data_IF_863554754140
#
_entry.id   IF_863554754140
#
_cell.length_a   1.000
_cell.length_b   1.000
_cell.length_c   1.000
_cell.angle_alpha   90.00
_cell.angle_beta   90.00
_cell.angle_gamma   90.00
#
_symmetry.space_group_name_H-M   'P 1'
#
loop_
_entity.id
_entity.type
_entity.pdbx_description
1 polymer ?
#
# COMPACT_ATOMS: atom_id res chain seq x y z
N UNK A 1 17.36 -10.42 -16.92
CA UNK A 1 17.05 -9.32 -17.47
C UNK A 1 15.46 -9.32 -17.33
N UNK A 2 14.28 -8.26 -16.46
CA UNK A 2 13.27 -8.41 -16.05
C UNK A 2 12.20 -7.93 -16.95
N UNK A 3 11.03 -9.31 -17.32
CA UNK A 3 9.93 -8.63 -17.64
C UNK A 3 8.47 -9.31 -17.71
N UNK A 4 7.58 -8.75 -17.37
CA UNK A 4 6.23 -9.09 -16.05
C UNK A 4 6.14 -9.41 -17.67
N UNK A 5 5.49 -10.58 -18.69
CA UNK A 5 5.22 -10.91 -19.70
C UNK A 5 4.90 -12.35 -19.75
N UNK A 6 3.24 -12.08 -19.39
CA UNK A 6 2.26 -12.89 -20.55
C UNK A 6 2.45 -14.43 -21.00
N UNK A 7 1.91 -15.24 -19.85
CA UNK A 7 1.08 -16.65 -20.35
C UNK A 7 0.20 -16.81 -19.19
N UNK A 8 -0.96 -16.53 -19.74
CA UNK A 8 -2.23 -16.97 -20.71
C UNK A 8 -2.07 -18.75 -19.64
N UNK A 9 -3.45 -18.74 -19.25
CA UNK A 9 -3.93 -19.84 -19.00
C UNK A 9 -4.12 -21.04 -19.61
N UNK A 10 -3.07 -22.29 -19.60
CA UNK A 10 -3.28 -23.70 -19.87
C UNK A 10 -3.18 -24.33 -18.85
N UNK A 11 -4.25 -25.47 -18.89
CA UNK A 11 -4.25 -27.13 -18.61
C UNK A 11 -3.04 -27.53 -18.35
N UNK A 12 -2.61 -28.00 -17.87
CA UNK A 12 -1.74 -29.35 -17.86
C UNK A 12 -2.16 -30.57 -17.68
N UNK A 13 -2.05 -31.24 -18.48
CA UNK A 13 -1.79 -32.58 -19.04
C UNK A 13 -0.84 -33.61 -19.19
N UNK A 14 -0.29 -34.77 -19.13
CA UNK A 14 0.62 -35.75 -19.46
C UNK A 14 2.26 -35.74 -19.43
N UNK A 15 2.54 -36.92 -19.32
CA UNK A 15 4.12 -37.65 -18.71
C UNK A 15 5.32 -37.11 -19.72
N UNK A 16 6.45 -37.49 -19.25
CA UNK A 16 7.17 -38.91 -19.77
C UNK A 16 8.66 -38.28 -19.56
N UNK A 17 9.31 -38.96 -18.43
CA UNK A 17 10.81 -40.11 -18.29
C UNK A 17 11.72 -39.62 -19.18
N UNK A 18 13.42 -39.70 -19.00
CA UNK A 18 14.77 -40.55 -18.74
C UNK A 18 15.48 -39.75 -19.73
N UNK A 19 16.85 -39.50 -19.56
CA UNK A 19 17.96 -40.71 -18.70
C UNK A 19 19.44 -40.11 -19.22
N UNK A 20 19.84 -39.64 -18.03
CA UNK A 20 20.94 -40.59 -17.28
C UNK A 20 22.88 -40.72 -18.23
N UNK A 21 23.72 -39.78 -17.14
CA UNK A 21 25.20 -39.71 -18.26
C UNK A 21 26.06 -38.73 -16.88
N UNK A 22 27.33 -38.67 -16.50
CA UNK A 22 28.72 -39.61 -16.13
C UNK A 22 29.68 -39.47 -17.62
N UNK A 23 30.66 -38.93 -16.96
CA UNK A 23 31.50 -39.35 -16.41
C UNK A 23 33.04 -38.96 -16.20
N UNK A 24 33.90 -38.01 -15.45
CA UNK A 24 35.27 -38.29 -15.04
C UNK A 24 36.23 -36.98 -15.75
N UNK A 25 37.44 -36.91 -14.34
CA UNK A 25 38.86 -36.83 -14.37
C UNK A 25 39.40 -35.57 -15.29
N UNK A 26 40.36 -34.44 -15.06
CA UNK A 26 41.78 -34.88 -14.00
C UNK A 26 42.86 -33.57 -13.90
N UNK A 27 43.61 -33.46 -13.22
CA UNK A 27 44.86 -32.58 -13.47
C UNK A 27 44.75 -30.74 -13.50
N UNK A 28 45.42 -29.82 -13.20
CA UNK A 28 46.57 -30.04 -12.23
C UNK A 28 48.05 -30.26 -12.69
N UNK A 29 49.36 -28.85 -12.77
CA UNK A 29 48.94 -27.64 -12.22
C UNK A 29 50.28 -27.00 -12.58
N UNK A 30 50.14 -25.42 -12.21
CA UNK A 30 51.63 -25.00 -12.20
C UNK A 30 51.44 -23.56 -12.10
N UNK A 31 52.59 -22.75 -11.54
CA UNK A 31 52.71 -21.10 -10.78
C UNK A 31 53.55 -20.62 -11.41
N UNK A 32 52.99 -19.08 -11.87
CA UNK A 32 54.42 -18.32 -11.28
C UNK A 32 54.12 -16.51 -11.63
N UNK A 33 54.52 -15.62 -11.38
CA UNK A 33 54.07 -14.50 -11.39
C UNK A 33 55.32 -13.52 -11.07
N UNK A 34 56.02 -12.75 -12.02
CA UNK A 34 55.82 -11.10 -11.95
C UNK A 34 56.08 -10.64 -13.12
N UNK A 35 56.06 -8.72 -12.94
CA UNK A 35 55.77 -7.69 -12.12
C UNK A 35 54.81 -7.39 -13.14
N UNK A 36 54.51 -6.16 -12.54
CA UNK A 36 53.51 -4.62 -13.04
C UNK A 36 54.42 -4.06 -14.22
N UNK A 37 54.00 -3.39 -14.95
CA UNK A 37 54.94 -1.90 -15.46
C UNK A 37 53.26 -1.39 -16.38
N UNK A 38 53.56 -0.10 -16.54
CA UNK A 38 52.44 0.49 -17.07
C UNK A 38 52.72 1.24 -18.34
N UNK A 39 51.37 0.84 -19.22
CA UNK A 39 51.25 1.64 -20.70
C UNK A 39 49.67 1.03 -21.42
N UNK A 40 48.96 2.06 -21.84
CA UNK A 40 48.00 1.68 -22.46
C UNK A 40 47.82 0.48 -23.56
N UNK A 41 47.22 -0.24 -23.69
CA UNK A 41 46.82 -0.72 -25.57
C UNK A 41 45.72 -0.21 -26.52
N UNK A 42 46.16 0.18 -27.18
CA UNK A 42 45.20 0.24 -28.47
C UNK A 42 43.97 -0.84 -28.39
N UNK A 43 42.82 -0.18 -28.88
CA UNK A 43 41.95 -1.23 -29.49
C UNK A 43 42.42 -3.05 -29.99
N UNK A 44 41.53 -3.57 -29.05
CA UNK A 44 41.98 -4.85 -29.58
C UNK A 44 41.34 -5.46 -30.48
N UNK A 45 40.58 -6.31 -31.50
CA UNK A 45 39.80 -6.91 -32.33
C UNK A 45 40.30 -8.41 -31.60
N UNK A 46 39.46 -9.16 -31.27
CA UNK A 46 39.40 -10.25 -30.72
C UNK A 46 39.45 -11.63 -31.92
N UNK A 47 39.62 -12.40 -32.31
CA UNK A 47 39.64 -13.65 -32.78
C UNK A 47 38.57 -14.80 -32.46
N UNK A 48 37.51 -15.06 -33.46
CA UNK A 48 36.35 -16.14 -33.39
C UNK A 48 37.03 -17.23 -32.68
N UNK A 49 38.13 -17.76 -32.54
CA UNK A 49 38.69 -18.67 -32.26
C UNK A 49 38.12 -18.97 -30.52
N UNK A 50 38.98 -17.91 -29.60
CA UNK A 50 39.33 -17.55 -28.24
C UNK A 50 37.89 -17.77 -27.58
N UNK A 51 37.11 -17.41 -28.34
CA UNK A 51 35.78 -17.28 -27.72
C UNK A 51 35.15 -18.84 -27.21
N UNK A 52 35.35 -19.76 -27.98
CA UNK A 52 35.08 -21.09 -28.23
C UNK A 52 35.79 -22.21 -26.79
N UNK A 53 37.15 -21.76 -26.96
CA UNK A 53 37.96 -22.40 -25.40
C UNK A 53 36.78 -22.07 -24.33
N UNK A 54 36.72 -21.02 -23.61
CA UNK A 54 36.26 -20.94 -22.64
C UNK A 54 34.87 -21.90 -22.05
N UNK A 55 34.38 -22.43 -23.07
CA UNK A 55 33.10 -23.11 -22.94
C UNK A 55 32.90 -24.55 -22.33
N UNK A 56 33.74 -24.68 -21.46
CA UNK A 56 33.76 -26.18 -20.64
C UNK A 56 34.23 -26.39 -19.37
N UNK A 57 33.87 -25.45 -18.59
CA UNK A 57 33.89 -25.41 -17.08
C UNK A 57 32.56 -24.57 -16.32
N UNK A 58 31.18 -24.52 -16.32
CA UNK A 58 30.45 -23.43 -15.77
C UNK A 58 29.10 -24.50 -15.79
N UNK A 59 29.21 -26.13 -15.37
CA UNK A 59 28.14 -26.72 -15.09
C UNK A 59 27.13 -26.81 -13.38
N UNK A 60 26.96 -24.85 -13.11
CA UNK A 60 26.33 -24.87 -11.87
C UNK A 60 25.21 -23.07 -12.24
N UNK A 61 25.30 -23.22 -13.71
CA UNK A 61 24.03 -21.88 -13.89
C UNK A 61 22.63 -22.76 -14.03
N UNK A 62 21.90 -21.93 -13.19
CA UNK A 62 20.08 -22.23 -13.17
C UNK A 62 20.30 -21.94 -14.74
N UNK A 63 18.75 -22.30 -14.76
CA UNK A 63 18.20 -22.07 -16.24
C UNK A 63 17.68 -20.87 -16.14
N UNK A 64 17.64 -20.40 -17.33
CA UNK A 64 17.39 -18.50 -17.69
C UNK A 64 15.69 -18.58 -17.40
N UNK A 65 15.65 -18.23 -15.95
CA UNK A 65 13.87 -17.77 -15.73
C UNK A 65 13.67 -16.51 -16.36
N UNK A 66 12.51 -16.90 -16.92
CA UNK A 66 11.91 -15.87 -17.34
C UNK A 66 10.97 -15.58 -16.49
N UNK A 67 11.13 -14.20 -15.58
CA UNK A 67 10.63 -13.40 -14.61
C UNK A 67 10.12 -14.25 -13.45
N UNK A 68 11.02 -14.46 -12.62
CA UNK A 68 11.31 -14.48 -10.78
C UNK A 68 10.14 -14.07 -10.50
N UNK A 69 9.47 -13.02 -10.41
CA UNK A 69 8.43 -12.08 -9.31
C UNK A 69 7.23 -12.73 -9.93
N UNK A 70 7.11 -13.61 -10.20
CA UNK A 70 5.84 -14.43 -9.71
C UNK A 70 5.58 -15.59 -8.47
N UNK A 71 6.69 -16.02 -8.06
CA UNK A 71 7.26 -16.34 -7.17
C UNK A 71 7.24 -15.58 -5.23
N UNK A 72 5.82 -15.98 -4.47
CA UNK A 72 6.26 -15.52 -2.99
C UNK A 72 6.77 -16.74 -2.54
N UNK A 73 7.25 -16.57 -1.43
CA UNK A 73 8.11 -17.90 -0.70
C UNK A 73 7.21 -18.46 0.64
N UNK A 74 6.79 -19.97 1.03
CA UNK A 74 6.28 -20.30 1.94
C UNK A 74 7.12 -19.76 3.20
N UNK A 75 6.42 -19.97 4.31
CA UNK A 75 7.03 -20.01 5.74
C UNK A 75 8.48 -21.22 6.02
N UNK A 76 8.64 -22.11 4.67
CA UNK A 76 9.78 -22.69 4.76
C UNK A 76 10.79 -22.55 3.83
N UNK A 77 10.66 -21.27 3.37
CA UNK A 77 11.29 -20.97 1.47
C UNK A 77 11.21 -21.26 0.75
N UNK A 78 10.40 -21.92 0.38
CA UNK A 78 9.49 -22.65 -0.75
C UNK A 78 9.17 -21.91 -1.94
N UNK A 79 9.48 -21.67 -2.91
CA UNK A 79 8.71 -21.00 -4.07
C UNK A 79 7.75 -21.66 -4.29
N UNK A 80 6.80 -20.26 -4.76
CA UNK A 80 5.69 -21.00 -5.63
C UNK A 80 4.80 -20.98 -4.41
N UNK A 81 4.97 -20.09 -2.98
CA UNK A 81 3.30 -19.59 -2.52
C UNK A 81 2.49 -18.94 -3.12
N UNK A 82 1.00 -18.96 -3.01
CA UNK A 82 0.42 -18.29 -3.15
C UNK A 82 -0.71 -18.44 -1.76
N UNK A 83 -0.74 -16.97 -1.59
CA UNK A 83 -1.10 -16.93 -0.08
C UNK A 83 -2.87 -16.83 -0.45
N UNK A 84 -3.64 -16.99 0.95
CA UNK A 84 -5.26 -16.71 0.84
C UNK A 84 -5.18 -15.34 1.47
N UNK A 85 -5.37 -14.31 0.77
CA UNK A 85 -5.71 -12.76 1.58
C UNK A 85 -6.91 -12.87 2.31
N UNK A 86 -7.71 -13.79 2.28
CA UNK A 86 -9.12 -13.72 3.60
C UNK A 86 -8.13 -14.62 5.10
N UNK A 87 -7.61 -15.14 4.43
CA UNK A 87 -6.66 -16.10 6.28
C UNK A 87 -6.46 -14.96 7.25
N UNK A 88 -6.50 -13.75 7.12
CA UNK A 88 -5.95 -12.76 8.15
C UNK A 88 -7.43 -12.39 9.03
N UNK A 89 -8.20 -12.21 7.99
CA UNK A 89 -9.83 -12.27 8.65
C UNK A 89 -10.24 -12.99 9.44
N UNK A 90 -9.79 -14.14 8.61
CA UNK A 90 -10.91 -15.52 9.69
C UNK A 90 -9.58 -16.16 10.95
N UNK A 91 -8.49 -15.09 10.59
CA UNK A 91 -7.62 -15.03 12.33
C UNK A 91 -8.10 -14.56 13.05
N UNK A 92 -8.35 -13.49 12.64
CA UNK A 92 -8.92 -11.97 13.58
C UNK A 92 -9.89 -12.39 14.16
N UNK A 93 -11.49 -12.84 13.38
CA UNK A 93 -12.48 -13.35 13.29
C UNK A 93 -12.49 -14.56 14.69
N UNK A 94 -11.42 -15.38 14.54
CA UNK A 94 -11.06 -16.41 14.96
C UNK A 94 -10.49 -16.26 16.49
N UNK A 95 -9.66 -15.34 16.43
CA UNK A 95 -9.66 -14.91 18.08
C UNK A 95 -10.35 -13.78 18.81
N UNK A 96 -11.29 -12.92 17.98
CA UNK A 96 -12.11 -12.00 18.84
C UNK A 96 -13.60 -13.31 19.61
N UNK A 97 -14.04 -14.36 18.93
CA UNK A 97 -14.73 -15.56 19.37
C UNK A 97 -14.03 -15.99 20.65
N UNK A 98 -13.11 -16.52 20.44
CA UNK A 98 -12.49 -17.11 21.46
C UNK A 98 -11.93 -16.03 22.69
N UNK A 99 -11.79 -14.69 22.81
CA UNK A 99 -11.70 -13.60 24.16
C UNK A 99 -13.24 -13.50 24.41
N UNK A 100 -14.46 -13.33 23.24
CA UNK A 100 -15.72 -13.11 23.95
C UNK A 100 -16.45 -14.54 24.57
N UNK A 101 -16.48 -15.60 24.06
CA UNK A 101 -16.99 -16.47 24.26
C UNK A 101 -17.98 -16.71 23.83
N UNK A 102 -18.71 -16.19 22.54
CA UNK A 102 -19.67 -16.52 21.70
C UNK A 102 -19.34 -16.53 20.81
N UNK A 103 -20.25 -18.17 20.37
CA UNK A 103 -19.92 -19.10 19.07
C UNK A 103 -20.82 -18.88 18.68
N UNK A 104 -21.99 -18.32 18.96
CA UNK A 104 -23.15 -17.53 17.50
C UNK A 104 -22.97 -16.14 17.06
N UNK A 105 -22.37 -15.63 17.52
CA UNK A 105 -21.67 -14.44 16.88
C UNK A 105 -21.77 -14.21 14.87
N UNK A 106 -22.72 -13.75 14.59
CA UNK A 106 -22.63 -13.83 12.96
C UNK A 106 -21.22 -12.93 12.16
N UNK A 107 -20.76 -13.45 11.30
CA UNK A 107 -19.53 -12.81 10.32
C UNK A 107 -20.24 -10.94 10.17
N UNK A 108 -21.46 -10.67 10.44
CA UNK A 108 -21.92 -9.66 10.20
C UNK A 108 -22.10 -8.76 11.62
N UNK A 109 -22.07 -8.94 12.74
CA UNK A 109 -22.17 -8.95 14.33
C UNK A 109 -20.57 -8.37 14.95
N UNK A 110 -19.58 -9.33 14.14
CA UNK A 110 -18.37 -9.36 14.32
C UNK A 110 -17.33 -8.12 13.44
N UNK A 111 -17.84 -7.60 12.21
CA UNK A 111 -17.54 -6.42 11.70
C UNK A 111 -18.26 -4.87 12.14
N UNK A 112 -19.57 -5.08 12.33
CA UNK A 112 -20.45 -4.05 12.68
C UNK A 112 -19.89 -3.21 13.88
N UNK A 113 -19.86 -4.13 14.63
CA UNK A 113 -19.35 -4.15 16.23
C UNK A 113 -17.36 -3.54 16.17
N UNK A 114 -16.76 -3.73 15.70
CA UNK A 114 -16.09 -2.59 15.26
C UNK A 114 -14.54 -3.46 16.09
N UNK A 115 -13.90 -4.35 16.20
CA UNK A 115 -13.36 -4.76 17.71
C UNK A 115 -12.46 -4.56 17.29
N UNK A 116 -11.11 -4.47 18.29
CA UNK A 116 -9.89 -4.24 19.07
C UNK A 116 -9.23 -5.93 19.81
N UNK A 117 -8.15 -5.97 19.55
CA UNK A 117 -7.67 -7.02 20.36
C UNK A 117 -6.14 -6.00 21.10
N UNK A 118 -6.80 -6.06 22.28
CA UNK A 118 -5.13 -5.70 23.59
C UNK A 118 -4.69 -6.57 23.98
N UNK A 119 -3.02 -6.47 23.82
CA UNK A 119 -2.40 -7.83 23.68
C UNK A 119 -2.13 -7.60 25.43
N UNK A 120 -2.67 -7.53 26.42
CA UNK A 120 -2.53 -6.94 27.98
C UNK A 120 -1.63 -8.09 29.22
N UNK A 121 -2.18 -9.18 28.12
CA UNK A 121 -1.18 -10.36 28.73
C UNK A 121 0.31 -10.68 28.73
N UNK A 122 1.03 -10.00 27.71
CA UNK A 122 2.13 -10.23 27.56
C UNK A 122 3.03 -9.76 28.43
N UNK A 123 3.42 -10.55 29.37
CA UNK A 123 4.94 -10.42 30.55
C UNK A 123 5.87 -10.37 29.63
N UNK A 124 6.84 -9.62 28.77
CA UNK A 124 8.15 -9.71 28.56
C UNK A 124 9.11 -9.10 29.45
N UNK A 125 10.11 -9.61 29.41
CA UNK A 125 11.22 -9.11 30.32
C UNK A 125 12.09 -7.68 30.72
N UNK A 126 11.03 -7.37 29.68
CA UNK A 126 10.96 -5.67 30.76
C UNK A 126 10.03 -4.44 30.91
N UNK A 127 8.79 -5.11 31.24
CA UNK A 127 7.43 -4.97 31.94
C UNK A 127 6.69 -4.78 30.59
N UNK A 128 5.68 -5.98 30.61
CA UNK A 128 4.70 -6.11 29.55
C UNK A 128 3.93 -4.95 29.24
N UNK A 129 3.85 -5.14 27.91
CA UNK A 129 3.18 -3.99 27.18
C UNK A 129 1.55 -4.63 27.50
N UNK A 130 1.00 -3.49 28.52
CA UNK A 130 -0.56 -3.38 28.66
C UNK A 130 -0.99 -2.52 27.56
N UNK A 131 -1.68 -2.90 26.90
CA UNK A 131 -2.34 -1.96 25.58
C UNK A 131 -3.61 -1.28 25.84
N UNK A 132 -4.18 -1.58 26.46
CA UNK A 132 -5.54 -0.87 27.46
C UNK A 132 -5.33 -0.32 27.93
N UNK A 133 -4.17 -0.25 28.97
CA UNK A 133 -3.79 1.34 29.70
C UNK A 133 -2.97 2.49 28.37
N UNK A 134 -2.34 1.79 27.93
CA UNK A 134 -1.72 2.82 26.60
C UNK A 134 -2.80 3.31 25.92
N UNK A 135 -3.54 2.45 25.32
CA UNK A 135 -4.49 3.05 24.30
C UNK A 135 -5.87 3.76 24.83
N UNK A 136 -6.47 2.86 26.17
CA UNK A 136 -7.07 3.45 26.27
C UNK A 136 -7.67 3.94 28.02
N UNK A 137 -6.65 3.90 29.01
CA UNK A 137 -6.43 5.21 30.08
C UNK A 137 -5.84 6.28 29.90
N UNK A 138 -4.85 6.44 28.72
CA UNK A 138 -4.14 7.61 28.32
C UNK A 138 -5.35 8.77 27.95
N UNK A 139 -5.44 10.18 28.84
CA UNK A 139 -6.44 10.95 28.74
C UNK A 139 -6.58 11.51 26.65
N UNK A 140 -7.92 11.95 26.49
CA UNK A 140 -7.83 12.91 25.07
C UNK A 140 -6.87 13.95 25.42
N UNK A 141 -6.16 14.16 23.73
CA UNK A 141 -5.37 15.45 23.69
C UNK A 141 -3.87 14.91 24.28
N UNK A 142 -3.81 14.05 24.84
CA UNK A 142 -2.94 13.45 25.28
C UNK A 142 -1.66 12.53 24.77
N UNK A 143 -2.34 11.55 23.82
CA UNK A 143 -1.74 10.26 23.34
C UNK A 143 -1.29 11.14 21.85
N UNK A 144 -0.89 10.15 21.01
CA UNK A 144 -0.08 10.68 19.47
C UNK A 144 -1.16 11.71 18.70
N UNK A 145 -2.33 11.64 19.23
CA UNK A 145 -3.78 12.88 18.66
C UNK A 145 -3.25 14.37 18.97
N UNK A 146 -2.65 14.30 20.01
CA UNK A 146 -2.42 15.60 20.51
C UNK A 146 -3.91 16.26 20.90
N UNK A 147 -3.91 18.05 21.44
CA UNK A 147 -4.79 18.70 21.47
C UNK A 147 -5.51 18.84 20.33
N UNK A 148 -4.95 19.74 19.14
CA UNK A 148 -6.12 19.70 17.73
C UNK A 148 -5.89 18.66 17.04
N UNK A 149 -5.57 17.27 17.22
CA UNK A 149 -5.93 16.18 16.63
C UNK A 149 -6.92 15.36 16.90
N UNK A 150 -7.06 15.70 18.64
CA UNK A 150 -8.30 14.84 18.95
C UNK A 150 -9.13 15.26 18.08
N UNK A 151 -9.93 16.84 17.89
CA UNK A 151 -11.08 17.30 17.29
C UNK A 151 -11.18 16.47 15.66
N UNK A 152 -9.84 16.27 15.35
CA UNK A 152 -9.73 15.34 13.31
C UNK A 152 -10.08 14.20 14.26
N UNK A 153 -10.17 13.47 14.77
CA UNK A 153 -10.40 11.87 15.26
C UNK A 153 -11.66 11.85 15.77
N UNK A 154 -11.96 12.62 16.78
CA UNK A 154 -13.49 12.36 17.38
C UNK A 154 -14.65 13.40 16.99
N UNK A 155 -14.08 14.67 16.50
CA UNK A 155 -15.04 15.51 16.01
C UNK A 155 -15.55 15.61 14.24
N UNK A 156 -14.60 15.34 13.44
CA UNK A 156 -14.00 15.91 12.42
C UNK A 156 -14.44 14.43 11.40
N UNK A 157 -14.02 13.40 11.83
CA UNK A 157 -14.21 12.32 10.86
C UNK A 157 -15.39 11.32 11.23
N UNK A 158 -16.04 10.74 10.02
CA UNK A 158 -17.08 9.75 10.29
C UNK A 158 -16.36 8.71 9.55
N UNK A 159 -16.37 7.25 10.00
CA UNK A 159 -16.15 6.13 9.60
C UNK A 159 -17.48 5.59 9.04
N UNK A 160 -17.61 5.58 7.69
CA UNK A 160 -18.95 5.41 6.78
C UNK A 160 -19.94 3.85 7.27
N UNK A 161 -21.07 4.84 8.14
CA UNK A 161 -22.04 4.13 8.03
C UNK A 161 -22.89 3.57 7.13
N UNK A 162 -23.31 2.55 6.55
CA UNK A 162 -24.34 1.93 5.11
C UNK A 162 -25.06 3.05 5.36
N UNK A 163 -25.49 4.00 4.22
CA UNK A 163 -26.27 4.50 3.69
C UNK A 163 -26.11 6.08 3.91
N UNK A 164 -24.79 6.34 3.85
CA UNK A 164 -24.38 7.67 4.40
C UNK A 164 -24.11 8.76 2.92
N UNK A 165 -25.24 9.36 2.77
CA UNK A 165 -25.09 10.29 1.36
C UNK A 165 -23.86 10.90 1.55
N UNK A 166 -22.89 11.19 0.33
CA UNK A 166 -21.44 11.68 0.00
C UNK A 166 -22.06 13.19 -0.32
N UNK A 167 -21.66 14.16 0.40
CA UNK A 167 -22.04 15.73 -0.28
C UNK A 167 -21.71 15.58 -1.84
N UNK A 168 -22.78 16.07 -2.63
CA UNK A 168 -22.15 16.38 -3.71
C UNK A 168 -21.27 17.38 -4.38
N UNK A 169 -19.92 16.69 -4.69
CA UNK A 169 -18.95 17.76 -5.08
C UNK A 169 -19.97 18.78 -5.53
N UNK A 170 -19.45 20.32 -5.32
CA UNK A 170 -19.76 21.58 -6.09
C UNK A 170 -19.26 21.13 -7.63
N UNK A 171 -20.31 21.51 -8.58
CA UNK A 171 -19.47 21.46 -10.01
C UNK A 171 -18.45 22.26 -10.29
N UNK A 172 -17.26 21.60 -10.65
CA UNK A 172 -16.08 22.56 -10.53
C UNK A 172 -16.23 23.99 -11.02
N UNK A 173 -15.99 24.99 -9.81
CA UNK A 173 -16.40 26.40 -10.23
C UNK A 173 -14.86 27.11 -10.04
N UNK A 174 -14.05 27.16 -11.23
CA UNK A 174 -13.43 27.97 -11.91
C UNK A 174 -12.14 27.79 -11.94
N UNK A 175 -11.27 28.17 -13.09
CA UNK A 175 -10.11 28.67 -13.20
C UNK A 175 -8.72 28.82 -12.15
N UNK A 176 -7.61 27.90 -12.65
CA UNK A 176 -6.65 27.64 -11.60
C UNK A 176 -6.02 29.01 -11.42
N UNK A 177 -5.27 29.50 -10.42
CA UNK A 177 -4.62 31.21 -10.14
C UNK A 177 -3.79 31.29 -12.08
N UNK A 178 -4.04 32.93 -12.17
CA UNK A 178 -3.05 32.93 -13.90
C UNK A 178 -2.00 33.00 -13.65
N UNK A 179 -1.53 32.08 -14.82
CA UNK A 179 -0.01 31.44 -15.21
C UNK A 179 0.24 30.85 -15.53
N UNK A 180 -0.41 29.38 -15.77
CA UNK A 180 -0.39 28.29 -15.66
C UNK A 180 -0.83 27.98 -17.27
N UNK A 181 -0.32 27.12 -18.77
CA UNK A 181 -0.73 27.64 -20.10
C UNK A 181 -1.62 26.35 -20.02
N UNK A 182 -2.24 26.18 -20.17
CA UNK A 182 -3.57 24.87 -20.84
C UNK A 182 -3.29 23.77 -21.79
N UNK A 183 -2.34 22.73 -21.48
CA UNK A 183 -1.59 21.38 -21.47
C UNK A 183 -3.08 20.72 -21.47
N UNK A 184 -3.82 20.12 -22.34
CA UNK A 184 -4.45 18.47 -22.19
C UNK A 184 -5.37 18.88 -21.02
N UNK A 185 -6.23 19.33 -21.07
CA UNK A 185 -7.30 19.37 -19.82
C UNK A 185 -8.39 18.74 -20.74
N UNK A 186 -9.01 20.00 -21.53
CA UNK A 186 -10.34 19.90 -22.39
C UNK A 186 -10.72 18.73 -23.15
N UNK A 187 -10.82 17.98 -22.10
CA UNK A 187 -11.61 16.78 -23.10
C UNK A 187 -12.97 15.78 -22.45
N UNK A 188 -13.07 15.96 -20.96
CA UNK A 188 -13.68 15.61 -19.98
C UNK A 188 -15.42 16.26 -19.91
N UNK A 189 -16.20 15.97 -20.56
CA UNK A 189 -17.43 16.70 -20.58
C UNK A 189 -17.86 16.52 -19.31
N UNK A 190 -18.54 17.61 -18.80
CA UNK A 190 -19.34 17.62 -17.69
C UNK A 190 -20.65 17.34 -17.74
N UNK A 191 -21.38 16.64 -17.29
CA UNK A 191 -22.75 16.22 -17.66
C UNK A 191 -23.48 15.52 -16.21
N UNK A 192 -24.83 16.15 -16.68
CA UNK A 192 -25.69 16.38 -15.64
C UNK A 192 -25.85 14.58 -15.15
N UNK A 193 -25.79 14.51 -13.83
CA UNK A 193 -26.51 13.35 -12.98
C UNK A 193 -26.43 11.69 -12.87
N UNK A 194 -25.53 11.10 -13.46
CA UNK A 194 -25.28 9.62 -13.20
C UNK A 194 -25.61 9.57 -12.13
N UNK A 195 -26.70 8.59 -11.78
CA UNK A 195 -27.50 8.43 -10.48
C UNK A 195 -26.37 7.75 -9.86
N UNK A 196 -26.35 7.44 -8.51
CA UNK A 196 -25.84 6.43 -7.77
C UNK A 196 -25.51 4.82 -8.26
N UNK A 197 -24.49 4.40 -8.32
CA UNK A 197 -23.86 3.20 -9.53
C UNK A 197 -24.44 1.95 -8.51
N UNK A 198 -25.61 1.84 -9.21
CA UNK A 198 -26.29 0.86 -8.59
C UNK A 198 -25.96 -1.00 -8.97
N UNK A 199 -24.83 -0.82 -9.02
CA UNK A 199 -24.09 -2.28 -8.65
C UNK A 199 -24.84 -2.77 -7.79
N UNK A 200 -25.34 -3.82 -8.30
CA UNK A 200 -26.03 -4.89 -6.95
C UNK A 200 -25.32 -5.13 -5.74
N UNK A 201 -23.89 -5.21 -6.03
CA UNK A 201 -23.01 -5.54 -4.84
C UNK A 201 -22.02 -4.63 -4.66
N UNK A 202 -21.27 -4.66 -3.39
CA UNK A 202 -19.95 -4.09 -2.89
C UNK A 202 -18.83 -3.69 -3.66
N UNK A 203 -18.15 -2.82 -3.93
CA UNK A 203 -16.98 -3.03 -4.22
C UNK A 203 -16.24 -3.61 -3.20
N UNK A 204 -15.27 -4.52 -4.05
CA UNK A 204 -14.51 -5.72 -3.18
C UNK A 204 -12.91 -5.02 -3.41
N UNK A 205 -12.42 -4.74 -2.14
CA UNK A 205 -11.27 -4.18 -1.83
C UNK A 205 -10.10 -4.90 -1.33
N UNK A 206 -9.21 -5.23 -2.59
CA UNK A 206 -7.78 -5.95 -2.28
C UNK A 206 -7.16 -4.47 -1.36
N UNK A 207 -6.34 -5.18 0.38
CA UNK A 207 -5.53 -4.20 0.52
C UNK A 207 -3.74 -4.67 0.17
N UNK A 208 -3.11 -4.33 -0.32
CA UNK A 208 -1.92 -4.60 -0.21
C UNK A 208 -0.86 -3.52 0.83
N UNK A 209 0.07 -4.26 1.71
CA UNK A 209 1.18 -3.30 2.66
C UNK A 209 2.80 -4.32 1.98
N UNK A 210 3.42 -3.02 1.86
CA UNK A 210 4.38 -2.86 2.02
C UNK A 210 5.29 -3.06 3.40
N UNK A 211 6.10 -3.51 3.50
CA UNK A 211 6.61 -3.99 5.05
C UNK A 211 7.90 -4.85 4.83
N UNK A 212 8.37 -5.01 6.36
CA UNK A 212 10.04 -5.83 6.41
C UNK A 212 9.67 -6.41 7.76
N UNK A 213 10.54 -8.03 8.07
CA UNK A 213 10.62 -8.38 9.57
C UNK A 213 10.93 -7.90 10.61
N UNK A 214 11.44 -6.52 10.95
CA UNK A 214 11.52 -5.61 11.72
C UNK A 214 10.83 -4.50 11.94
N UNK A 215 9.47 -4.57 10.73
CA UNK A 215 8.74 -3.91 11.23
C UNK A 215 7.14 -4.53 11.39
N UNK A 216 7.48 -6.24 11.60
CA UNK A 216 6.08 -6.38 11.75
C UNK A 216 5.39 -6.14 13.13
N UNK A 217 5.75 -6.06 14.21
CA UNK A 217 5.10 -5.07 14.86
C UNK A 217 4.66 -4.23 14.36
N UNK A 218 4.53 -2.98 13.57
CA UNK A 218 3.30 -2.12 12.85
C UNK A 218 2.46 -3.06 11.45
N UNK A 219 2.70 -4.17 11.22
CA UNK A 219 2.09 -5.33 10.45
C UNK A 219 1.23 -6.18 11.50
N UNK A 220 1.34 -5.95 12.84
CA UNK A 220 0.90 -6.46 13.55
C UNK A 220 -0.61 -5.72 14.14
N UNK A 221 0.19 -4.33 14.60
CA UNK A 221 -0.98 -3.74 14.95
C UNK A 221 -2.17 -2.89 13.81
N UNK A 222 -1.83 -3.02 12.57
CA UNK A 222 -2.81 -3.04 11.57
C UNK A 222 -3.59 -4.74 11.02
N UNK A 223 -3.13 -5.51 11.79
CA UNK A 223 -3.43 -6.83 11.15
C UNK A 223 -4.70 -6.60 12.15
N UNK A 224 -4.55 -6.00 13.69
CA UNK A 224 -5.60 -5.80 14.68
C UNK A 224 -6.63 -4.97 15.12
N UNK A 225 -6.19 -4.15 13.87
CA UNK A 225 -7.18 -3.25 13.48
C UNK A 225 -7.81 -3.07 12.08
N UNK A 226 -7.41 -1.92 11.04
CA UNK A 226 -7.83 -1.86 9.87
C UNK A 226 -7.65 -2.96 8.83
N UNK A 227 -6.67 -3.60 8.66
CA UNK A 227 -6.56 -4.48 7.53
C UNK A 227 -7.77 -5.44 7.60
N UNK A 228 -8.34 -6.21 8.89
CA UNK A 228 -9.02 -6.88 8.57
C UNK A 228 -10.71 -6.69 7.98
N UNK A 229 -10.61 -5.02 7.97
CA UNK A 229 -12.09 -4.66 7.23
C UNK A 229 -11.84 -4.50 5.56
N UNK A 230 -10.70 -4.74 5.29
CA UNK A 230 -10.36 -5.18 3.58
C UNK A 230 -10.61 -6.94 2.91
N UNK A 231 -11.52 -6.88 2.14
CA UNK A 231 -11.65 -8.51 1.73
C UNK A 231 -10.56 -8.93 0.99
N UNK A 232 -9.37 -8.67 0.63
CA UNK A 232 -8.57 -9.35 0.61
C UNK A 232 -7.17 -8.54 1.34
N UNK A 233 -6.35 -9.19 2.17
CA UNK A 233 -5.17 -8.65 2.72
C UNK A 233 -4.08 -9.30 2.56
N UNK A 234 -2.89 -8.60 2.53
CA UNK A 234 -1.66 -9.59 2.10
C UNK A 234 -0.46 -8.60 2.47
N UNK A 235 0.73 -8.65 3.26
CA UNK A 235 1.60 -7.79 3.81
C UNK A 235 3.21 -8.58 2.71
N UNK A 236 3.39 -7.45 2.05
CA UNK A 236 4.75 -8.02 1.41
C UNK A 236 5.94 -7.74 2.21
N UNK A 237 6.56 -8.67 2.69
CA UNK A 237 7.94 -8.51 3.30
C UNK A 237 8.99 -9.37 2.71
N UNK A 238 9.75 -9.51 3.58
CA UNK A 238 11.14 -10.47 3.64
C UNK A 238 11.04 -11.78 3.96
N UNK A 239 10.25 -11.90 5.30
CA UNK A 239 9.62 -13.68 5.87
C UNK A 239 7.91 -13.44 5.53
N UNK A 240 7.79 -14.46 5.29
CA UNK A 240 6.18 -15.05 5.72
C UNK A 240 5.46 -15.48 6.43
N UNK A 241 4.79 -15.17 7.13
CA UNK A 241 4.00 -15.49 8.46
C UNK A 241 2.47 -15.42 8.07
N UNK A 242 1.78 -16.61 8.08
CA UNK A 242 0.32 -16.31 7.53
C UNK A 242 -0.48 -15.99 8.93
N UNK A 243 -0.17 -15.90 9.66
CA UNK A 243 -0.83 -15.37 11.23
C UNK A 243 -1.31 -13.99 11.08
N UNK A 244 -0.26 -13.52 10.47
CA UNK A 244 -0.42 -11.34 10.18
C UNK A 244 -0.56 -11.30 8.70
N UNK A 245 -0.76 -12.79 7.73
CA UNK A 245 -0.87 -12.20 6.61
C UNK A 245 0.14 -11.98 5.57
N UNK A 246 1.48 -12.06 6.24
CA UNK A 246 2.86 -11.45 5.43
C UNK A 246 3.16 -12.55 5.06
N UNK A 247 3.64 -11.98 3.53
CA UNK A 247 4.82 -12.41 2.39
C UNK A 247 5.23 -12.49 2.42
N UNK A 248 6.91 -12.93 1.96
CA UNK A 248 7.91 -12.90 1.15
C UNK A 248 8.15 -12.93 -0.04
N UNK A 249 8.10 -11.70 -0.65
CA UNK A 249 8.10 -11.61 -2.08
C UNK A 249 9.29 -11.04 -2.11
N UNK A 250 10.52 -11.55 -2.54
CA UNK A 250 12.02 -11.46 -3.04
C UNK A 250 11.81 -10.36 -4.80
N UNK A 251 12.48 -9.27 -4.39
CA UNK A 251 12.40 -7.95 -5.34
C UNK A 251 13.53 -8.00 -6.20
N UNK A 252 14.14 -7.83 -6.98
CA UNK A 252 14.77 -7.23 -7.97
C UNK A 252 16.24 -6.13 -6.43
N UNK A 253 17.25 -6.82 -6.22
CA UNK A 253 18.08 -6.02 -6.09
C UNK A 253 17.60 -5.90 -4.35
N UNK A 254 18.98 -5.55 -3.36
CA UNK A 254 18.34 -5.68 -1.71
C UNK A 254 17.51 -4.73 -1.29
N UNK A 255 16.92 -5.78 -0.21
CA UNK A 255 15.66 -5.35 0.38
C UNK A 255 16.01 -3.84 1.43
N UNK A 256 15.67 -2.98 0.81
CA UNK A 256 15.68 -1.01 1.74
C UNK A 256 15.19 -0.25 1.43
N UNK A 257 14.97 0.57 1.82
CA UNK A 257 14.36 1.87 1.47
C UNK A 257 14.62 2.64 0.18
N UNK A 258 15.98 2.33 -0.01
CA UNK A 258 16.39 2.99 -1.60
C UNK A 258 15.99 2.51 -2.86
N UNK A 259 15.30 0.91 -2.67
CA UNK A 259 15.04 -0.26 -3.45
C UNK A 259 13.40 0.01 -3.41
N UNK A 260 12.59 0.94 -2.91
CA UNK A 260 10.82 0.50 -2.39
C UNK A 260 10.42 0.06 -4.14
N UNK A 261 10.75 0.70 -5.46
CA UNK A 261 10.34 0.86 -6.91
C UNK A 261 10.08 -0.22 -7.35
N UNK A 262 11.40 -1.64 -6.76
CA UNK A 262 11.96 -2.42 -7.30
C UNK A 262 10.66 -3.59 -6.48
N UNK A 263 10.44 -3.48 -5.18
CA UNK A 263 9.44 -3.95 -4.19
C UNK A 263 7.74 -3.65 -4.68
N UNK A 264 8.04 -2.70 -4.90
CA UNK A 264 6.51 -1.90 -5.80
C UNK A 264 6.05 -2.47 -6.75
N UNK A 265 6.76 -2.46 -7.99
CA UNK A 265 7.00 -3.81 -8.92
C UNK A 265 6.90 -4.74 -8.86
N UNK A 266 7.17 -5.48 -8.00
CA UNK A 266 6.87 -6.90 -7.62
C UNK A 266 6.04 -7.28 -6.89
N UNK A 267 5.53 -6.38 -6.25
CA UNK A 267 3.78 -6.19 -5.42
C UNK A 267 3.07 -6.28 -6.54
N UNK A 268 2.88 -5.30 -7.65
CA UNK A 268 1.84 -5.54 -8.54
C UNK A 268 1.77 -6.37 -9.57
N UNK A 269 3.07 -6.93 -9.58
CA UNK A 269 2.69 -8.17 -10.32
C UNK A 269 2.25 -9.34 -9.84
N UNK A 270 2.62 -9.90 -8.58
CA UNK A 270 2.19 -10.91 -7.79
C UNK A 270 0.63 -10.63 -7.65
N UNK A 271 0.36 -9.25 -7.24
CA UNK A 271 -1.12 -9.14 -7.65
C UNK A 271 -1.83 -9.18 -8.25
N UNK A 272 -1.37 -9.03 -9.55
CA UNK A 272 -2.06 -9.10 -10.88
C UNK A 272 -2.01 -10.48 -11.19
N UNK A 273 -1.02 -11.68 -11.13
CA UNK A 273 -0.75 -12.79 -11.43
C UNK A 273 -1.98 -13.64 -10.37
N UNK A 274 -1.97 -13.29 -9.46
CA UNK A 274 -2.54 -14.23 -8.39
C UNK A 274 -4.01 -13.85 -8.25
N UNK A 275 -4.39 -12.62 -7.95
CA UNK A 275 -5.67 -12.07 -7.41
C UNK A 275 -6.67 -11.13 -8.41
N UNK A 276 -6.33 -10.28 -9.62
CA UNK A 276 -7.09 -9.80 -10.56
C UNK A 276 -8.30 -9.95 -11.09
N UNK A 277 -8.51 -11.46 -10.43
CA UNK A 277 -9.90 -11.56 -10.93
C UNK A 277 -10.90 -11.78 -9.73
N UNK A 278 -10.45 -11.48 -8.37
CA UNK A 278 -11.05 -11.87 -6.96
C UNK A 278 -11.17 -10.62 -6.20
N UNK A 279 -11.11 -9.61 -7.15
CA UNK A 279 -11.27 -8.01 -6.31
C UNK A 279 -11.23 -7.19 -7.53
N UNK A 280 -12.00 -6.17 -6.94
CA UNK A 280 -12.02 -5.00 -8.35
C UNK A 280 -11.16 -3.84 -8.34
N UNK A 281 -10.83 -3.89 -6.98
CA UNK A 281 -9.66 -2.50 -6.43
C UNK A 281 -8.79 -3.30 -5.58
N UNK A 282 -7.56 -2.42 -6.23
CA UNK A 282 -6.40 -2.85 -5.15
C UNK A 282 -5.84 -1.46 -4.62
N UNK A 283 -5.11 -1.25 -3.04
CA UNK A 283 -5.06 -0.34 -2.40
C UNK A 283 -3.45 -0.88 -1.95
N UNK A 284 -2.21 -0.37 -1.99
CA UNK A 284 -1.17 -0.46 -2.00
C UNK A 284 -0.71 0.84 -0.72
N UNK A 285 -0.23 0.29 0.58
CA UNK A 285 0.47 1.47 1.22
C UNK A 285 1.48 0.79 2.15
N UNK A 286 2.58 1.89 3.12
CA UNK A 286 3.12 0.84 3.91
C UNK A 286 3.08 0.64 5.26
N UNK A 287 3.60 0.46 5.59
CA UNK A 287 3.64 -0.69 7.07
C UNK A 287 3.25 0.83 8.36
N UNK A 288 3.54 2.12 8.11
CA UNK A 288 3.00 3.49 8.93
C UNK A 288 1.93 3.85 8.65
N UNK A 289 0.99 3.08 7.73
CA UNK A 289 -0.25 4.00 7.40
C UNK A 289 -0.89 3.38 7.86
N UNK A 290 -2.38 4.32 8.54
CA UNK A 290 -3.58 3.42 8.95
C UNK A 290 -4.91 3.85 7.74
N UNK A 291 -5.68 2.86 7.25
CA UNK A 291 -7.15 3.14 6.28
C UNK A 291 -8.21 3.11 7.55
N UNK A 292 -9.39 3.96 6.37
CA UNK A 292 -10.61 3.47 6.85
C UNK A 292 -11.28 2.98 6.01
N UNK A 293 -11.75 1.77 5.71
CA UNK A 293 -12.10 0.86 4.79
C UNK A 293 -13.70 1.03 4.14
N UNK A 294 -14.01 1.28 5.04
CA UNK A 294 -15.27 1.77 4.65
C UNK A 294 -15.57 3.57 4.00
N UNK A 295 -14.46 4.08 4.38
CA UNK A 295 -14.83 5.20 3.82
C UNK A 295 -13.73 5.21 2.26
N UNK A 296 -12.83 4.66 2.04
CA UNK A 296 -12.70 4.06 0.59
C UNK A 296 -13.80 3.35 -0.03
N UNK A 297 -14.16 2.27 0.10
CA UNK A 297 -15.42 1.76 -0.02
C UNK A 297 -17.25 2.66 -0.94
N UNK A 298 -17.48 3.62 0.16
CA UNK A 298 -18.27 4.73 0.10
C UNK A 298 -17.59 5.57 -0.92
N UNK A 299 -16.29 6.23 -1.28
CA UNK A 299 -15.74 6.68 -2.24
C UNK A 299 -15.71 5.97 -3.36
N UNK A 300 -15.76 4.85 -3.52
CA UNK A 300 -15.38 3.82 -4.61
C UNK A 300 -17.00 3.62 -4.97
N UNK A 301 -17.48 3.42 -4.43
CA UNK A 301 -18.81 3.46 -4.94
C UNK A 301 -19.50 4.43 -5.40
N UNK A 302 -19.07 5.81 -5.28
CA UNK A 302 -19.67 7.39 -5.66
C UNK A 302 -18.64 7.34 -6.82
N UNK A 303 -17.76 6.24 -7.42
CA UNK A 303 -17.22 6.95 -8.62
C UNK A 303 -17.82 6.25 -9.85
N UNK A 304 -17.90 6.57 -10.67
CA UNK A 304 -18.64 6.55 -12.27
C UNK A 304 -17.29 5.94 -13.36
N UNK A 305 -16.63 4.93 -12.86
CA UNK A 305 -15.52 4.01 -13.55
C UNK A 305 -16.09 3.39 -15.17
N UNK A 306 -17.59 3.39 -15.33
CA UNK A 306 -17.69 3.17 -16.24
C UNK A 306 -17.98 1.30 -16.54
N UNK A 307 -18.95 0.74 -15.15
CA UNK A 307 -18.72 -0.52 -14.73
C UNK A 307 -17.46 -0.97 -15.07
N UNK A 308 -16.46 -0.51 -13.99
CA UNK A 308 -14.77 -0.99 -13.96
C UNK A 308 -14.36 -0.77 -15.77
N UNK A 309 -14.54 0.12 -16.54
CA UNK A 309 -14.07 0.27 -17.94
C UNK A 309 -13.31 1.44 -18.13
N UNK A 310 -13.34 2.44 -17.17
CA UNK A 310 -12.44 3.69 -16.95
C UNK A 310 -11.24 3.02 -16.04
N UNK A 311 -10.04 3.75 -16.37
CA UNK A 311 -8.71 3.82 -15.17
C UNK A 311 -8.98 4.37 -13.92
N UNK A 312 -8.76 4.04 -12.97
CA UNK A 312 -8.95 4.31 -12.03
C UNK A 312 -7.29 4.54 -11.48
N UNK A 313 -6.96 5.80 -11.09
CA UNK A 313 -5.79 6.12 -10.43
C UNK A 313 -5.64 7.16 -8.75
N UNK A 314 -6.05 6.61 -7.72
CA UNK A 314 -6.56 7.60 -6.51
C UNK A 314 -5.85 7.55 -5.66
N UNK A 315 -5.35 8.30 -4.72
CA UNK A 315 -4.67 8.85 -3.58
C UNK A 315 -4.52 9.87 -3.25
N UNK A 316 -3.12 10.11 -2.18
CA UNK A 316 -2.96 11.77 -2.08
C UNK A 316 -2.24 12.62 -2.85
N UNK A 317 -3.18 13.26 -4.10
CA UNK A 317 -2.46 14.06 -5.49
C UNK A 317 -1.55 15.17 -4.57
N UNK A 318 -0.29 14.73 -5.69
CA UNK A 318 0.30 16.15 -5.70
C UNK A 318 0.96 16.26 -6.89
N UNK A 319 1.85 17.02 -7.04
CA UNK A 319 2.41 17.69 -8.58
C UNK A 319 4.55 17.16 -8.21
N UNK A 320 4.70 16.56 -9.28
CA UNK A 320 6.00 16.38 -9.27
C UNK A 320 6.19 16.57 -10.83
N UNK A 321 7.74 17.21 -11.19
CA UNK A 321 7.76 17.64 -12.58
C UNK A 321 6.80 17.70 -13.21
N UNK A 322 6.17 18.55 -13.30
CA UNK A 322 4.52 18.82 -14.15
C UNK A 322 3.86 17.71 -14.11
N UNK A 323 4.13 16.73 -13.20
CA UNK A 323 3.19 15.36 -13.29
C UNK A 323 2.22 15.25 -12.11
N UNK A 324 1.01 15.06 -11.89
CA UNK A 324 -0.02 14.90 -11.25
C UNK A 324 -0.08 13.48 -10.64
N UNK A 325 0.76 12.89 -9.51
CA UNK A 325 1.05 11.60 -8.83
C UNK A 325 0.56 11.56 -7.51
N UNK A 326 0.27 10.25 -7.01
CA UNK A 326 -0.74 10.03 -5.76
C UNK A 326 0.60 9.85 -4.71
N UNK A 327 0.66 10.53 -3.61
CA UNK A 327 1.59 10.58 -2.55
C UNK A 327 1.76 8.65 -2.06
N UNK A 328 2.46 8.10 -1.95
CA UNK A 328 3.40 6.75 -1.79
C UNK A 328 2.65 6.62 0.07
N UNK A 329 2.76 7.66 0.77
CA UNK A 329 3.13 7.61 2.05
C UNK A 329 1.23 7.17 2.84
N UNK A 330 0.32 8.04 1.91
CA UNK A 330 -1.21 7.93 2.18
C UNK A 330 -1.50 6.44 1.68
N UNK A 331 -0.82 6.00 0.93
CA UNK A 331 -1.23 4.99 0.18
C UNK A 331 -1.75 5.44 -1.21
N UNK A 332 -2.20 4.41 -2.26
CA UNK A 332 -3.11 4.92 -3.54
C UNK A 332 -3.53 3.75 -4.28
N UNK A 333 -4.78 3.60 -4.93
CA UNK A 333 -5.59 2.86 -5.06
C UNK A 333 -5.77 2.98 -6.68
N UNK A 334 -5.71 1.89 -6.96
CA UNK A 334 -5.83 1.19 -8.39
C UNK A 334 -7.23 0.16 -8.79
N UNK A 335 -7.92 0.80 -9.93
CA UNK A 335 -8.92 -0.13 -9.93
C UNK A 335 -8.34 -1.43 -11.44
N UNK A 336 -9.17 -2.69 -11.49
CA UNK A 336 -8.40 -3.74 -12.33
C UNK A 336 -8.01 -3.05 -13.94
N UNK A 337 -8.45 -2.36 -14.21
CA UNK A 337 -8.04 -1.69 -15.93
C UNK A 337 -6.81 -1.28 -15.59
N UNK A 338 -6.46 -0.19 -14.53
CA UNK A 338 -5.16 0.32 -14.31
C UNK A 338 -4.13 -0.51 -13.55
N UNK A 339 -4.23 -1.59 -12.91
CA UNK A 339 -3.97 -2.41 -12.29
C UNK A 339 -2.99 -3.55 -13.57
N UNK A 340 -3.99 -3.92 -14.61
CA UNK A 340 -3.77 -4.45 -16.00
C UNK A 340 -2.73 -3.64 -16.78
N UNK A 341 -2.87 -2.51 -17.39
CA UNK A 341 -2.41 -1.80 -17.92
C UNK A 341 -0.89 -1.94 -17.31
N UNK A 342 -0.99 -1.29 -16.36
CA UNK A 342 0.56 -0.88 -15.32
C UNK A 342 1.61 -2.11 -15.34
N UNK A 343 0.78 -3.26 -15.27
CA UNK A 343 1.41 -5.16 -15.18
C UNK A 343 1.50 -4.92 -16.55
N UNK A 344 0.77 -5.38 -17.55
CA UNK A 344 0.88 -6.01 -19.06
C UNK A 344 1.57 -5.41 -19.74
N UNK A 345 1.68 -3.76 -20.03
CA UNK A 345 1.84 -2.76 -20.65
C UNK A 345 2.95 -1.91 -20.12
N UNK A 346 2.80 -0.98 -18.96
CA UNK A 346 3.67 -0.11 -18.48
C UNK A 346 5.08 -0.93 -17.83
N UNK A 347 5.02 -2.27 -17.06
CA UNK A 347 5.71 -2.82 -16.41
C UNK A 347 6.75 -4.12 -17.73
N UNK A 348 6.38 -3.79 -18.81
CA UNK A 348 6.30 -4.93 -20.09
C UNK A 348 8.18 -4.58 -20.57
N UNK A 349 8.31 -3.71 -20.45
CA UNK A 349 10.03 -3.34 -20.34
C UNK A 349 10.75 -3.40 -19.12
N UNK A 350 12.10 -4.25 -19.42
CA UNK A 350 13.02 -3.98 -18.22
C UNK A 350 13.56 -2.66 -17.23
N UNK A 351 13.41 -3.13 -16.07
CA UNK A 351 13.52 -1.59 -15.54
C UNK A 351 14.60 -2.14 -14.46
N UNK A 352 15.41 -1.73 -13.94
CA UNK A 352 16.35 -2.22 -13.23
C UNK A 352 16.67 -0.84 -12.10
N UNK A 353 16.06 0.66 -12.30
CA UNK A 353 16.35 1.55 -11.26
C UNK A 353 16.42 0.92 -9.71
N UNK A 354 17.11 1.18 -9.04
CA UNK A 354 16.88 1.27 -7.56
C UNK A 354 17.00 2.84 -7.21
N UNK A 355 15.26 3.20 -6.58
CA UNK A 355 15.03 4.29 -5.92
C UNK A 355 13.76 4.17 -4.90
N UNK A 356 13.67 5.14 -4.16
CA UNK A 356 12.73 4.96 -3.01
C UNK A 356 12.10 5.87 -3.18
N UNK A 357 11.83 6.78 -4.42
CA UNK A 357 10.52 7.44 -4.62
C UNK A 357 9.80 7.04 -5.83
N UNK A 358 9.26 5.68 -5.10
CA UNK A 358 8.31 4.72 -5.75
C UNK A 358 7.01 5.38 -6.42
N UNK A 359 6.26 6.37 -5.79
CA UNK A 359 5.20 7.15 -6.00
C UNK A 359 5.53 8.09 -7.32
N UNK A 360 6.56 8.50 -7.02
CA UNK A 360 6.72 9.40 -8.24
C UNK A 360 6.76 8.84 -9.62
N UNK A 361 7.80 7.65 -9.35
CA UNK A 361 7.85 6.68 -10.69
C UNK A 361 6.74 6.37 -11.17
N UNK A 362 5.55 6.11 -9.98
CA UNK A 362 4.23 5.19 -10.46
C UNK A 362 3.27 6.43 -10.97
N UNK A 363 3.32 7.79 -10.98
CA UNK A 363 2.93 8.49 -11.72
C UNK A 363 3.67 9.15 -12.96
N UNK A 364 5.10 8.59 -12.95
CA UNK A 364 5.39 9.11 -14.41
C UNK A 364 5.24 7.63 -14.89
N UNK A 365 5.22 6.35 -14.33
CA UNK A 365 4.75 4.91 -15.28
C UNK A 365 3.47 4.97 -15.89
N UNK A 366 2.23 5.70 -14.96
CA UNK A 366 0.59 5.32 -15.54
C UNK A 366 0.57 6.88 -16.16
N UNK A 367 1.27 7.92 -16.12
CA UNK A 367 0.92 8.77 -17.39
C UNK A 367 0.56 8.76 -18.41
N UNK A 368 0.97 7.94 -19.35
CA UNK A 368 0.13 7.62 -20.61
C UNK A 368 -1.26 7.05 -20.89
N UNK A 369 -1.96 6.68 -19.46
CA UNK A 369 -2.81 6.22 -19.58
C UNK A 369 -3.89 6.21 -18.47
N UNK A 370 -3.62 7.43 -17.61
CA UNK A 370 -4.14 7.51 -16.35
C UNK A 370 -3.29 8.42 -15.34
N UNK A 371 -3.90 9.48 -14.59
CA UNK A 371 -3.09 10.71 -13.73
C UNK A 371 -3.55 10.30 -12.72
N UNK A 372 -2.66 10.91 -11.51
CA UNK A 372 -3.50 11.31 -10.10
C UNK A 372 -4.79 11.39 -10.54
N UNK A 373 -6.22 10.83 -9.47
CA UNK A 373 -6.86 11.98 -9.68
C UNK A 373 -6.97 12.59 -8.41
N UNK A 374 -7.80 13.72 -8.55
CA UNK A 374 -8.17 14.34 -7.54
C UNK A 374 -9.08 13.91 -6.50
N UNK A 375 -8.66 13.30 -5.29
CA UNK A 375 -9.90 12.85 -4.18
C UNK A 375 -10.10 13.49 -3.11
N UNK A 376 -10.10 15.10 -3.49
CA UNK A 376 -10.70 15.73 -2.54
C UNK A 376 -12.56 15.85 -2.30
N UNK A 377 -13.26 15.67 -1.16
CA UNK A 377 -14.33 16.18 -1.24
C UNK A 377 -15.05 17.22 -1.36
N UNK A 378 -16.28 17.20 -1.83
CA UNK A 378 -17.09 18.42 -2.32
C UNK A 378 -16.85 19.74 -1.38
N UNK A 379 -15.65 20.00 -0.36
CA UNK A 379 -15.72 20.92 0.46
C UNK A 379 -14.43 21.03 0.11
N UNK A 380 -13.76 20.49 -0.51
CA UNK A 380 -11.84 20.66 -0.97
C UNK A 380 -11.05 20.04 0.38
N UNK A 381 -11.80 19.13 1.59
CA UNK A 381 -11.16 17.89 2.02
C UNK A 381 -10.35 16.91 1.84
N UNK A 382 -9.49 16.65 1.89
CA UNK A 382 -8.72 15.47 1.38
C UNK A 382 -8.94 14.56 2.34
N UNK A 383 -9.04 13.21 1.54
CA UNK A 383 -9.47 11.60 1.68
C UNK A 383 -7.99 11.48 2.03
N UNK A 384 -6.92 11.06 1.64
CA UNK A 384 -5.55 10.89 1.58
C UNK A 384 -4.77 11.88 2.65
N UNK A 385 -4.67 11.28 3.66
CA UNK A 385 -3.52 12.49 3.72
C UNK A 385 -2.05 11.43 4.84
N UNK A 386 -1.06 12.60 4.46
CA UNK A 386 0.40 11.88 4.06
C UNK A 386 0.88 12.30 5.58
N UNK A 387 0.27 12.84 6.31
CA UNK A 387 0.93 12.76 7.89
C UNK A 387 0.43 12.11 8.51
N UNK A 388 0.04 12.60 10.25
CA UNK A 388 -0.41 11.80 11.41
C UNK A 388 -1.48 12.81 11.29
N UNK A 389 -2.80 12.40 12.11
CA UNK A 389 -3.98 13.56 12.37
C UNK A 389 -3.41 14.66 13.49
N UNK A 390 -2.43 14.62 14.53
CA UNK A 390 -1.84 15.21 15.22
C UNK A 390 -1.19 16.13 14.24
N UNK A 391 -0.44 16.56 12.98
CA UNK A 391 0.11 17.00 12.50
C UNK A 391 -0.69 18.27 11.54
N UNK A 392 -1.95 17.47 11.33
CA UNK A 392 -3.18 18.59 10.95
C UNK A 392 -3.53 19.49 11.83
N UNK A 393 -4.21 18.82 12.93
CA UNK A 393 -4.17 19.54 14.30
C UNK A 393 -3.58 20.50 14.38
N UNK A 394 -2.18 20.42 14.60
CA UNK A 394 -1.14 21.66 15.28
C UNK A 394 -0.89 22.43 14.11
N UNK A 395 -1.34 22.22 13.12
CA UNK A 395 -1.18 23.76 12.29
C UNK A 395 -1.57 24.44 12.03
N UNK A 396 -2.50 24.67 12.79
CA UNK A 396 -3.44 25.90 12.87
C UNK A 396 -3.19 26.95 14.07
N UNK A 397 -3.19 26.20 15.36
CA UNK A 397 -3.30 26.76 16.56
C UNK A 397 -3.17 27.86 17.21
N UNK A 398 -1.61 28.77 16.77
CA UNK A 398 -1.05 29.52 16.67
C UNK A 398 -1.47 30.79 15.95
N UNK A 399 -1.87 30.66 15.42
CA UNK A 399 -2.41 31.74 13.89
C UNK A 399 -0.91 31.33 13.01
N UNK A 400 0.13 31.06 13.66
CA UNK A 400 1.43 30.71 12.48
C UNK A 400 1.21 30.00 11.79
N UNK A 401 0.65 29.76 10.75
CA UNK A 401 0.63 29.26 9.38
C UNK A 401 1.53 29.43 8.68
N UNK A 402 2.44 29.04 8.73
CA UNK A 402 4.15 29.46 7.96
C UNK A 402 3.54 28.46 6.36
N UNK A 403 2.87 29.21 5.31
CA UNK A 403 3.05 28.33 4.17
C UNK A 403 4.14 27.43 3.38
N UNK A 404 5.61 27.81 4.22
CA UNK A 404 6.70 27.65 3.66
C UNK A 404 7.35 26.30 4.19
N UNK A 405 6.91 26.41 5.68
CA UNK A 405 7.58 24.92 6.15
C UNK A 405 6.95 24.00 5.66
N UNK A 406 6.13 23.78 5.59
CA UNK A 406 5.32 22.64 4.61
C UNK A 406 5.69 21.83 3.61
N UNK A 407 6.49 21.03 3.52
CA UNK A 407 7.09 20.27 2.82
C UNK A 407 5.67 19.78 1.69
N UNK A 408 6.04 20.41 0.56
CA UNK A 408 5.12 20.44 -1.06
C UNK A 408 4.00 20.20 -1.06
N UNK A 409 3.01 19.29 -0.07
CA UNK A 409 2.02 19.07 -0.41
C UNK A 409 0.90 20.00 -0.07
N UNK A 410 1.23 20.91 0.77
CA UNK A 410 0.62 22.30 1.05
C UNK A 410 0.48 23.43 0.12
N UNK A 411 1.37 23.86 -1.03
CA UNK A 411 1.17 24.06 -1.89
C UNK A 411 0.25 24.25 -2.89
N UNK A 412 -0.13 23.00 -3.18
CA UNK A 412 -1.60 22.64 -4.15
C UNK A 412 -3.01 22.49 -3.10
N UNK A 413 -2.79 22.78 -1.77
CA UNK A 413 -4.02 23.11 -1.14
C UNK A 413 -4.16 24.28 -0.93
N UNK A 414 -3.30 25.10 -0.64
CA UNK A 414 -3.74 26.55 -0.30
C UNK A 414 -4.11 27.14 -2.14
N UNK A 415 -3.78 26.89 -3.05
CA UNK A 415 -3.69 27.42 -4.58
C UNK A 415 -5.13 26.98 -5.23
N UNK A 416 -5.99 26.08 -4.45
CA UNK A 416 -6.96 25.37 -5.01
C UNK A 416 -8.52 26.60 -3.77
N UNK A 417 -7.88 26.23 -2.67
CA UNK A 417 -9.25 26.79 -1.89
C UNK A 417 -9.12 27.27 -0.51
N UNK A 418 -7.45 27.60 -0.55
CA UNK A 418 -6.78 28.24 1.01
C UNK A 418 -7.15 27.68 2.11
N UNK A 419 -7.56 26.00 2.18
CA UNK A 419 -8.03 26.00 3.37
C UNK A 419 -6.59 25.40 4.13
N UNK A 420 -6.61 25.39 5.90
CA UNK A 420 -5.80 25.28 6.29
C UNK A 420 -6.07 24.56 7.53
N UNK A 421 -5.17 23.58 8.16
CA UNK A 421 -5.20 22.53 9.74
C UNK A 421 -6.56 21.53 9.36
N UNK A 422 -7.40 21.63 10.55
CA UNK A 422 -8.56 20.68 10.63
C UNK A 422 -9.17 20.92 9.17
N UNK A 423 -9.63 22.20 8.65
CA UNK A 423 -10.31 22.49 7.58
C UNK A 423 -9.91 21.87 6.30
N UNK A 424 -8.93 21.28 6.13
CA UNK A 424 -8.14 20.55 4.76
C UNK A 424 -8.17 19.29 5.30
N UNK A 425 -9.14 18.69 6.13
CA UNK A 425 -9.83 17.10 6.22
C UNK A 425 -10.73 17.11 5.81
N UNK A 426 -11.32 16.42 5.46
CA UNK A 426 -12.73 15.29 4.83
C UNK A 426 -13.22 14.95 6.15
N UNK A 427 -14.49 15.02 6.41
CA UNK A 427 -14.85 13.72 6.98
C UNK A 427 -15.01 12.75 6.99
N UNK A 428 -14.51 12.26 5.80
CA UNK A 428 -14.77 11.34 5.21
C UNK A 428 -12.66 10.30 4.76
N UNK A 429 -12.28 10.67 5.43
CA UNK A 429 -10.65 10.46 5.56
C UNK A 429 -10.87 8.60 4.87
N UNK A 430 -9.96 8.79 3.63
CA UNK A 430 -9.26 6.96 3.74
C UNK A 430 -8.18 6.56 4.66
N UNK A 431 -7.18 7.69 4.45
CA UNK A 431 -5.92 7.37 5.49
C UNK A 431 -5.30 8.13 5.69
N UNK A 432 -4.31 8.07 6.78
CA UNK A 432 -3.34 8.65 7.68
C UNK A 432 -2.35 7.66 7.40
N UNK A 433 -0.94 8.68 7.42
CA UNK A 433 0.54 8.49 7.44
C UNK A 433 1.54 8.72 8.35
N UNK A 434 2.37 8.27 8.82
CA UNK A 434 3.45 8.28 9.98
C UNK A 434 3.50 7.48 10.78
N UNK A 435 2.28 6.85 11.21
CA UNK A 435 1.26 6.53 12.11
C UNK A 435 2.96 4.81 13.07
N UNK A 436 4.09 5.66 12.89
CA UNK A 436 4.96 4.39 13.31
C UNK A 436 5.49 3.79 14.44
N UNK A 437 4.50 4.00 15.27
CA UNK A 437 4.23 3.05 16.44
C UNK A 437 3.05 2.28 17.06
N UNK A 438 2.92 0.98 17.40
CA UNK A 438 2.04 -0.06 17.33
C UNK A 438 0.78 0.51 18.12
N UNK A 439 0.80 0.86 19.06
CA UNK A 439 0.29 1.72 20.22
C UNK A 439 -0.68 3.00 19.73
N UNK A 440 0.11 3.39 18.70
CA UNK A 440 -0.59 4.87 18.39
C UNK A 440 -1.27 4.17 17.07
N UNK A 441 -1.06 3.86 15.91
CA UNK A 441 -1.82 2.58 14.84
C UNK A 441 -3.30 2.56 15.59
N UNK A 442 -2.65 1.69 16.52
CA UNK A 442 -4.07 1.12 17.44
C UNK A 442 -4.98 2.45 17.87
N UNK A 443 -4.55 2.90 18.82
CA UNK A 443 -5.31 4.37 19.47
C UNK A 443 -6.03 5.17 18.45
N UNK A 444 -5.54 5.31 17.11
CA UNK A 444 -6.39 6.15 16.27
C UNK A 444 -7.25 5.28 15.99
N UNK A 445 -7.24 3.70 15.56
CA UNK A 445 -8.71 3.38 15.16
C UNK A 445 -9.54 3.26 16.20
N UNK A 446 -8.55 3.17 17.93
CA UNK A 446 -9.56 2.92 19.28
C UNK A 446 -10.65 4.31 19.34
N UNK A 447 -10.09 5.72 19.00
CA UNK A 447 -10.56 6.37 18.80
C UNK A 447 -11.99 6.93 17.70
N UNK A 448 -11.57 6.28 16.44
CA UNK A 448 -12.48 6.47 15.45
C UNK A 448 -13.46 5.19 15.35
N UNK A 449 -13.28 4.21 16.18
CA UNK A 449 -13.99 3.06 15.63
C UNK A 449 -15.05 2.73 17.16
N UNK A 450 -14.49 4.23 18.75
CA UNK A 450 -15.20 3.88 19.44
C UNK A 450 -15.05 1.90 20.80
N UNK A 451 -13.36 2.06 20.48
CA UNK A 451 -13.44 0.69 20.53
C UNK A 451 -12.81 0.22 21.72
N UNK A 452 -12.84 0.80 22.77
CA UNK A 452 -12.52 0.86 24.42
C UNK A 452 -13.19 0.57 25.16
N UNK A 453 -13.03 -0.30 26.29
CA UNK A 453 -14.13 -1.01 27.19
C UNK A 453 -14.44 0.58 28.04
N UNK A 454 -15.75 0.29 28.34
CA UNK A 454 -17.12 1.53 29.37
C UNK A 454 -16.09 1.29 30.47
N UNK A 455 -15.83 2.82 31.49
CA UNK A 455 -15.05 3.08 32.10
C UNK A 455 -13.87 3.11 32.61
N UNK A 456 -13.57 3.64 31.00
CA UNK A 456 -11.56 3.71 30.65
C UNK A 456 -11.97 4.78 29.85
N UNK A 457 -10.71 6.41 30.69
CA UNK A 457 -11.00 7.64 29.98
C UNK A 457 -11.41 7.90 28.81
N UNK A 458 -10.56 7.26 27.60
CA UNK A 458 -11.58 7.43 26.53
C UNK A 458 -12.55 6.56 26.08
N UNK A 459 -13.04 5.90 26.77
CA UNK A 459 -14.47 5.48 26.37
C UNK A 459 -15.19 6.61 26.82
N UNK A 460 -14.91 6.52 28.24
CA UNK A 460 -15.81 8.02 29.19
C UNK A 460 -15.80 9.47 28.15
N UNK A 461 -14.87 9.43 27.20
CA UNK A 461 -14.48 10.57 26.80
C UNK A 461 -15.49 10.74 25.51
N UNK A 462 -15.58 9.43 24.87
CA UNK A 462 -16.02 9.24 23.73
C UNK A 462 -17.92 9.17 23.51
N UNK A 463 -18.46 9.15 24.94
CA UNK A 463 -19.73 9.05 25.31
C UNK A 463 -19.90 10.69 25.77
N UNK A 464 -19.20 11.56 25.56
CA UNK A 464 -19.60 12.85 25.48
C UNK A 464 -19.31 13.76 24.18
N UNK A 465 -18.87 12.80 23.03
CA UNK A 465 -18.97 13.39 21.88
C UNK A 465 -19.35 12.23 20.70
#
# INVERSE_FOLDING_TARGET
MVTCNKRVIAFVAITILCIKGLIDHSHSVGSNVPPLDASPPSSIVLDPADVIARRRNMTLFPPPLDHPFAGARDANGRWGYVADPTSLRMHVLGRYRRRIGDAHATYEDMIEARYMIFDDDVNDENGGINETDQVCRTPPGHGIEGEGGWDVLANRIVVGERGVPLPKSPDDPREPPNGWEWGEMARYPARDDPQYYNGPEPPRIFCGMYTYHKRHYLLKAASESWAFHCDGFLAFSDVTDPTMGAVDLPHHGTEFYGNMWQKVRSIWCYIYTNYYNDFDYFHLAGDDTLMIVENLRNYLWSIDDDNGTKPLYLGGLYMTQNIRACGGGPGYTLNRVTLKWLVTEAFSKPDIRVDSGEDRIMGFTLRPYVRCYDTRDANGGKRYLGNSPSSYGRSCDDGHCDPNNHRDQTRLDYAWRNLTGVNLISSQVVSFHLLRNQVMLKRVHAILYKTCPNGTVLADALELV
#
